data_IF_711158559884
#
_entry.id   IF_711158559884
#
_cell.length_a   1.000
_cell.length_b   1.000
_cell.length_c   1.000
_cell.angle_alpha   90.00
_cell.angle_beta   90.00
_cell.angle_gamma   90.00
#
_symmetry.space_group_name_H-M   'P 1'
#
loop_
_entity.id
_entity.type
_entity.pdbx_description
1 polymer ?
#
# COMPACT_ATOMS: atom_id res chain seq x y z
N UNK A 1 -0.08 -17.12 -19.28
CA UNK A 1 0.48 -15.40 -18.67
C UNK A 1 0.89 -15.81 -17.00
N UNK A 2 1.93 -15.76 -16.57
CA UNK A 2 2.12 -15.41 -15.08
C UNK A 2 1.91 -14.06 -14.74
N UNK A 3 0.96 -14.17 -14.23
CA UNK A 3 0.35 -12.05 -13.86
C UNK A 3 1.55 -12.33 -12.83
N UNK A 4 1.84 -10.69 -12.34
CA UNK A 4 3.43 -10.04 -11.76
C UNK A 4 2.59 -9.24 -10.78
N UNK A 5 3.22 -8.96 -9.65
CA UNK A 5 3.58 -7.40 -8.72
C UNK A 5 4.96 -7.53 -8.78
N UNK A 6 5.53 -6.24 -9.25
CA UNK A 6 6.78 -5.43 -9.59
C UNK A 6 6.73 -4.72 -8.26
N UNK A 7 8.38 -4.72 -7.66
CA UNK A 7 8.50 -3.66 -7.05
C UNK A 7 10.20 -3.49 -6.71
N UNK A 8 10.80 -2.48 -6.31
CA UNK A 8 12.21 -2.34 -6.38
C UNK A 8 12.94 -3.85 -5.77
N UNK A 9 14.38 -3.90 -5.92
CA UNK A 9 14.79 -4.71 -6.00
C UNK A 9 16.00 -4.19 -4.70
N UNK A 10 15.80 -3.18 -3.92
CA UNK A 10 16.46 -2.85 -2.69
C UNK A 10 16.36 -3.09 -1.29
N UNK A 11 17.01 -2.82 -0.61
CA UNK A 11 16.63 -3.46 0.87
C UNK A 11 14.96 -3.08 0.99
N UNK A 12 14.58 -4.42 2.10
CA UNK A 12 13.20 -4.24 2.27
C UNK A 12 12.83 -3.21 3.31
N UNK A 13 11.76 -2.77 2.48
CA UNK A 13 10.83 -1.50 3.92
C UNK A 13 9.40 -2.44 4.13
N UNK A 14 9.20 -1.82 5.16
CA UNK A 14 8.17 -2.21 5.86
C UNK A 14 6.89 -1.66 4.79
N UNK A 15 7.33 -0.86 3.91
CA UNK A 15 5.87 -0.24 2.64
C UNK A 15 5.61 -1.66 2.02
N UNK A 16 6.70 -1.83 1.10
CA UNK A 16 6.05 -2.31 0.22
C UNK A 16 6.38 -3.81 0.14
N UNK A 17 6.93 -4.48 1.48
CA UNK A 17 6.48 -5.84 1.82
C UNK A 17 4.95 -5.66 2.55
N UNK A 18 3.88 -5.04 3.14
CA UNK A 18 3.22 -5.20 3.77
C UNK A 18 2.27 -4.45 2.32
N UNK A 19 2.21 -3.86 1.76
CA UNK A 19 1.77 -3.98 0.35
C UNK A 19 2.05 -4.95 -0.50
N UNK A 20 2.84 -5.73 -1.03
CA UNK A 20 2.72 -7.40 -1.47
C UNK A 20 1.94 -8.07 -0.53
N UNK A 21 2.23 -8.22 0.85
CA UNK A 21 1.23 -9.23 1.66
C UNK A 21 -0.41 -9.15 0.96
N UNK A 22 -0.63 -7.51 1.69
CA UNK A 22 -1.98 -7.29 1.37
C UNK A 22 -2.80 -7.68 -0.34
N UNK A 23 -2.27 -7.70 -1.04
CA UNK A 23 -2.15 -7.55 -2.24
C UNK A 23 -2.60 -9.26 -2.09
N UNK A 24 -1.04 -10.06 -1.83
CA UNK A 24 -1.58 -11.63 -1.61
C UNK A 24 -2.52 -12.25 -1.33
N UNK A 25 -3.13 -11.28 0.08
CA UNK A 25 -4.05 -11.65 0.77
C UNK A 25 -5.30 -11.54 -0.20
N UNK A 26 -5.81 -10.75 -1.17
CA UNK A 26 -6.82 -10.71 -1.95
C UNK A 26 -6.80 -12.24 -3.09
N UNK A 27 -7.70 -13.13 -3.55
CA UNK A 27 -7.85 -14.17 -3.67
C UNK A 27 -7.64 -14.02 -5.63
N UNK A 28 -7.88 -12.82 -5.44
CA UNK A 28 -8.00 -12.30 -7.37
C UNK A 28 -6.13 -12.05 -7.31
N UNK A 29 -5.35 -11.77 -6.32
CA UNK A 29 -3.92 -11.40 -6.77
C UNK A 29 -3.03 -12.77 -5.99
N UNK A 30 -3.73 -13.52 -5.59
CA UNK A 30 -3.11 -14.53 -4.48
C UNK A 30 -2.16 -15.23 -5.31
N UNK A 31 -2.11 -15.84 -6.42
CA UNK A 31 -1.09 -16.67 -7.58
C UNK A 31 -0.22 -15.57 -8.16
N UNK A 32 -0.20 -14.29 -8.23
CA UNK A 32 0.73 -13.81 -8.85
C UNK A 32 1.90 -13.96 -8.44
N UNK A 33 2.92 -13.29 -9.20
CA UNK A 33 4.56 -13.67 -8.95
C UNK A 33 4.91 -12.22 -8.00
N UNK A 34 5.95 -12.29 -7.28
CA UNK A 34 6.71 -10.91 -6.94
C UNK A 34 7.66 -11.16 -7.72
N UNK A 35 8.09 -9.80 -8.32
CA UNK A 35 9.24 -9.47 -9.07
C UNK A 35 9.66 -8.25 -8.37
N UNK A 36 11.09 -8.35 -8.39
CA UNK A 36 11.96 -7.70 -7.28
C UNK A 36 12.99 -6.72 -8.86
N UNK A 37 13.27 -6.05 -9.01
CA UNK A 37 14.10 -5.06 -9.67
C UNK A 37 13.57 -3.59 -10.08
N UNK A 38 14.92 -2.96 -10.57
CA UNK A 38 14.60 -1.70 -10.81
C UNK A 38 15.00 -1.08 -12.16
N UNK A 39 14.91 -2.09 -13.50
CA UNK A 39 14.62 -2.15 -14.66
C UNK A 39 13.59 -2.07 -15.26
N UNK A 40 13.69 -0.61 -16.36
CA UNK A 40 12.34 -0.27 -16.43
C UNK A 40 11.20 -1.48 -17.47
N UNK A 41 12.39 -2.04 -18.34
CA UNK A 41 11.65 -3.04 -19.11
C UNK A 41 10.87 -4.06 -18.27
N UNK A 42 11.53 -4.81 -17.32
CA UNK A 42 10.96 -5.84 -16.52
C UNK A 42 9.32 -5.43 -15.62
N UNK A 43 9.60 -4.12 -15.04
CA UNK A 43 8.64 -3.29 -14.49
C UNK A 43 7.62 -2.96 -15.63
N UNK A 44 7.44 -2.57 -16.57
CA UNK A 44 6.54 -2.67 -17.36
C UNK A 44 6.06 -3.48 -18.34
N UNK A 45 6.39 -4.64 -18.03
CA UNK A 45 5.71 -6.15 -17.74
C UNK A 45 5.22 -6.43 -16.96
N UNK A 46 4.81 -6.00 -15.62
CA UNK A 46 3.96 -5.78 -14.49
C UNK A 46 2.69 -5.50 -14.46
N UNK A 47 1.91 -6.13 -14.23
CA UNK A 47 0.30 -5.81 -14.18
C UNK A 47 0.08 -5.33 -13.01
N UNK A 48 0.78 -5.33 -11.55
CA UNK A 48 0.62 -4.14 -10.37
C UNK A 48 2.32 -3.87 -10.37
N UNK A 49 2.24 -2.47 -9.85
CA UNK A 49 3.84 -1.76 -9.49
C UNK A 49 3.15 -1.40 -8.18
N UNK A 50 4.42 -2.14 -7.07
CA UNK A 50 4.31 -0.98 -5.51
C UNK A 50 5.71 -0.39 -5.24
N UNK A 51 5.76 0.64 -4.92
CA UNK A 51 7.15 1.23 -4.40
C UNK A 51 7.99 1.43 -5.33
N UNK A 52 7.56 1.62 -6.49
CA UNK A 52 8.78 1.31 -8.25
C UNK A 52 7.48 2.06 -8.80
N UNK A 53 8.24 2.93 -9.65
CA UNK A 53 7.95 3.28 -11.03
C UNK A 53 7.37 4.67 -10.95
N UNK A 54 7.58 5.42 -10.27
CA UNK A 54 7.27 6.99 -10.05
C UNK A 54 5.37 6.86 -10.55
N UNK A 55 4.95 6.49 -10.37
CA UNK A 55 3.53 6.75 -10.62
C UNK A 55 2.54 6.32 -9.49
N UNK A 56 1.85 7.31 -9.22
CA UNK A 56 0.24 6.84 -8.46
C UNK A 56 -0.69 7.01 -9.54
N UNK A 57 -1.46 5.94 -9.67
CA UNK A 57 -2.88 5.59 -10.71
C UNK A 57 -3.55 3.99 -10.96
N UNK A 58 -4.49 4.34 -9.62
CA UNK A 58 -5.43 3.37 -9.40
C UNK A 58 -6.06 2.22 -10.66
N UNK A 59 -6.21 3.11 -11.65
CA UNK A 59 -6.62 2.42 -13.01
C UNK A 59 -5.98 1.47 -13.08
N UNK A 60 -4.45 2.00 -13.75
CA UNK A 60 -3.14 1.20 -13.88
C UNK A 60 -2.67 0.45 -12.93
N UNK A 61 -3.39 0.47 -11.75
CA UNK A 61 -2.71 -0.43 -10.66
C UNK A 61 -1.04 0.28 -10.58
N UNK A 62 -0.61 1.27 -10.49
CA UNK A 62 0.91 1.81 -10.33
C UNK A 62 0.42 2.82 -8.87
N UNK A 63 1.21 2.38 -8.18
CA UNK A 63 0.94 2.73 -6.58
C UNK A 63 2.20 2.73 -5.91
N UNK A 64 3.16 3.86 -6.26
CA UNK A 64 4.59 4.73 -5.89
C UNK A 64 3.97 6.44 -5.79
N UNK A 65 4.45 6.58 -4.53
CA UNK A 65 4.63 7.83 -3.95
C UNK A 65 5.61 8.34 -3.96
N UNK A 66 7.04 8.29 -4.46
CA UNK A 66 8.19 9.02 -5.05
C UNK A 66 8.25 10.38 -5.89
N UNK A 67 7.22 10.19 -6.51
CA UNK A 67 7.13 11.20 -7.32
C UNK A 67 7.27 12.62 -6.74
N UNK A 68 7.43 13.65 -7.30
CA UNK A 68 7.71 15.41 -7.05
C UNK A 68 6.48 15.52 -6.67
N UNK A 69 6.31 15.89 -5.71
CA UNK A 69 4.75 16.77 -5.42
C UNK A 69 3.63 15.93 -5.22
N UNK A 70 3.93 14.91 -4.69
CA UNK A 70 3.09 13.82 -3.90
C UNK A 70 2.56 14.11 -2.95
N UNK A 71 1.44 14.35 -2.31
CA UNK A 71 0.60 14.54 -1.42
C UNK A 71 -0.80 13.94 -1.64
N UNK A 72 -0.89 12.59 -2.20
CA UNK A 72 -2.71 12.23 -1.36
C UNK A 72 -2.14 11.65 0.09
N UNK A 73 -3.62 11.61 0.35
CA UNK A 73 -3.86 11.01 1.96
C UNK A 73 -5.20 10.41 1.84
N UNK A 74 -5.69 9.61 2.91
CA UNK A 74 -6.93 9.02 2.76
C UNK A 74 -7.78 10.21 2.22
N UNK A 75 -7.87 11.02 3.14
CA UNK A 75 -8.65 12.27 2.91
C UNK A 75 -8.93 13.08 1.84
N UNK A 76 -7.76 13.23 0.81
CA UNK A 76 -7.82 13.84 -0.49
C UNK A 76 -8.41 12.46 -1.32
N UNK A 77 -8.57 11.47 -1.44
CA UNK A 77 -9.29 10.20 -1.75
C UNK A 77 -10.87 9.74 -1.24
N UNK A 78 -11.19 10.74 -0.45
CA UNK A 78 -12.51 10.80 0.25
C UNK A 78 -12.94 9.28 1.21
N UNK A 79 -11.70 8.93 1.88
CA UNK A 79 -11.92 7.64 2.55
C UNK A 79 -12.09 7.73 4.06
N UNK A 80 -10.81 8.73 4.92
CA UNK A 80 -10.64 9.00 6.25
C UNK A 80 -10.03 10.30 6.64
N UNK A 81 -11.02 11.37 7.47
CA UNK A 81 -10.05 12.53 7.49
C UNK A 81 -8.58 12.21 8.01
N UNK A 82 -7.39 12.34 7.82
CA UNK A 82 -6.09 12.15 7.53
C UNK A 82 -5.35 13.21 7.19
N UNK A 83 -4.05 13.39 7.51
CA UNK A 83 -3.34 14.51 6.74
C UNK A 83 -2.15 13.62 6.54
N UNK A 84 -1.94 12.58 6.98
CA UNK A 84 -0.46 11.82 6.40
C UNK A 84 -0.35 11.59 4.71
N UNK A 85 0.23 11.49 4.71
CA UNK A 85 0.74 11.22 3.00
C UNK A 85 0.80 9.44 2.92
N UNK A 86 -0.07 8.78 1.70
CA UNK A 86 0.67 7.57 1.88
C UNK A 86 1.72 7.24 1.24
N UNK A 87 2.17 6.07 1.85
CA UNK A 87 2.89 5.33 0.97
C UNK A 87 2.41 4.33 -0.14
N UNK A 88 2.86 3.37 -0.16
CA UNK A 88 2.61 2.58 -1.37
C UNK A 88 1.42 1.26 -0.50
N UNK A 89 1.64 1.02 0.75
CA UNK A 89 0.88 0.49 1.47
C UNK A 89 -0.11 1.05 1.75
N UNK A 90 -0.18 2.09 2.16
CA UNK A 90 -1.64 3.18 2.16
C UNK A 90 -2.34 2.89 1.09
N UNK A 91 -1.66 3.40 0.12
CA UNK A 91 -2.39 3.49 -1.33
C UNK A 91 -2.83 1.92 -1.61
N UNK A 92 -2.77 1.03 -1.51
CA UNK A 92 -2.80 -0.67 -1.33
C UNK A 92 -4.06 -0.84 -0.39
N UNK A 93 -3.96 -0.13 0.87
CA UNK A 93 -4.81 -0.12 1.84
C UNK A 93 -6.26 0.65 1.12
N UNK A 94 -6.14 1.95 1.06
CA UNK A 94 -7.00 2.66 0.56
C UNK A 94 -8.22 2.19 -0.69
N UNK A 95 -7.39 1.29 -1.37
CA UNK A 95 -8.07 1.18 -2.74
C UNK A 95 -8.89 -0.31 -2.52
N UNK A 96 -8.04 -1.42 -1.55
CA UNK A 96 -8.47 -2.63 -1.23
C UNK A 96 -8.46 -2.98 0.19
N UNK A 97 -8.42 -2.07 1.12
CA UNK A 97 -8.47 -2.28 2.33
C UNK A 97 -9.78 -3.25 2.73
N UNK A 98 -11.23 -2.26 2.48
CA UNK A 98 -12.83 -2.89 2.98
C UNK A 98 -12.35 -4.64 2.16
N UNK A 99 -11.96 -4.89 1.07
CA UNK A 99 -11.85 -6.48 0.31
C UNK A 99 -11.06 -7.23 1.26
N UNK A 100 -9.48 -6.76 1.16
CA UNK A 100 -8.73 -7.14 2.03
C UNK A 100 -9.43 -7.91 3.85
N UNK A 101 -10.16 -7.12 4.07
CA UNK A 101 -10.47 -7.63 5.41
C UNK A 101 -11.78 -8.53 5.17
N UNK A 102 -12.49 -8.08 4.50
CA UNK A 102 -13.60 -8.93 4.58
C UNK A 102 -13.26 -10.25 3.50
N UNK A 103 -12.19 -10.35 2.86
CA UNK A 103 -10.97 -11.95 2.90
C UNK A 103 -10.47 -12.29 4.01
N UNK A 104 -10.13 -11.82 4.58
CA UNK A 104 -9.40 -11.88 6.09
C UNK A 104 -10.28 -12.81 6.63
N UNK A 105 -11.27 -11.79 7.05
CA UNK A 105 -12.31 -12.99 8.22
C UNK A 105 -13.15 -13.76 7.87
N UNK A 106 -13.16 -14.34 6.69
CA UNK A 106 -13.47 -15.03 5.94
C UNK A 106 -15.26 -15.77 5.91
N UNK A 107 -16.10 -14.72 6.29
CA UNK A 107 -17.58 -14.57 6.94
C UNK A 107 -18.01 -13.15 6.34
N UNK A 108 -19.31 -12.83 5.83
CA UNK A 108 -20.48 -11.94 5.77
C UNK A 108 -20.18 -11.00 6.99
N UNK A 109 -19.79 -9.87 7.06
CA UNK A 109 -20.14 -8.70 7.86
C UNK A 109 -20.53 -7.75 7.53
N UNK A 110 -21.53 -6.97 7.61
CA UNK A 110 -22.47 -5.92 7.87
C UNK A 110 -20.87 -4.54 7.24
N UNK A 111 -21.44 -3.83 6.18
CA UNK A 111 -20.70 -2.74 6.12
C UNK A 111 -20.49 -1.75 7.02
N UNK A 112 -21.26 -1.32 8.13
CA UNK A 112 -20.60 -0.56 9.15
C UNK A 112 -19.57 -1.22 10.06
N UNK A 113 -19.56 -2.61 10.15
CA UNK A 113 -18.70 -3.53 10.65
C UNK A 113 -17.27 -3.13 10.13
N UNK A 114 -17.23 -3.52 8.64
CA UNK A 114 -16.13 -3.34 7.56
C UNK A 114 -15.18 -1.92 7.65
N UNK A 115 -16.33 -0.48 7.92
CA UNK A 115 -15.95 0.43 7.89
C UNK A 115 -15.13 0.59 8.99
N UNK A 116 -15.73 0.16 9.97
CA UNK A 116 -15.00 0.32 11.33
C UNK A 116 -13.66 -0.56 11.75
N UNK A 117 -13.53 -1.70 11.06
CA UNK A 117 -12.20 -2.25 11.02
C UNK A 117 -11.19 -1.81 10.13
N UNK A 118 -11.82 -0.90 8.63
CA UNK A 118 -11.03 0.15 8.14
C UNK A 118 -10.31 0.81 8.54
N UNK A 119 -11.57 1.67 9.52
CA UNK A 119 -11.14 3.01 9.91
C UNK A 119 -9.63 2.87 11.00
N UNK A 120 -10.12 1.62 12.00
CA UNK A 120 -9.29 1.11 12.98
C UNK A 120 -8.31 0.83 12.38
N UNK A 121 -7.68 -0.18 11.48
CA UNK A 121 -6.55 -0.74 11.29
C UNK A 121 -5.81 0.19 10.36
N UNK A 122 -6.50 0.83 10.02
CA UNK A 122 -5.53 2.43 9.43
C UNK A 122 -4.84 3.65 10.35
N UNK A 123 -5.33 3.87 11.00
CA UNK A 123 -5.26 4.64 12.28
C UNK A 123 -4.23 4.07 13.38
N UNK A 124 -4.45 2.66 13.27
CA UNK A 124 -3.59 2.29 14.79
C UNK A 124 -2.69 1.49 13.64
N UNK A 125 -2.23 1.31 12.41
CA UNK A 125 -1.59 0.42 12.28
C UNK A 125 -0.82 0.64 10.91
N UNK A 126 -1.41 1.00 9.90
CA UNK A 126 -1.41 1.80 8.86
C UNK A 126 -0.42 2.81 8.44
N UNK A 127 -1.32 3.95 9.21
CA UNK A 127 -0.90 5.34 9.27
C UNK A 127 0.76 5.56 9.38
N UNK A 128 0.96 4.55 10.55
CA UNK A 128 2.08 4.72 10.94
C UNK A 128 3.81 4.25 10.07
N UNK A 129 2.99 3.28 8.88
CA UNK A 129 3.98 2.62 7.87
C UNK A 129 4.13 4.45 6.57
N UNK A 130 2.92 4.53 6.53
CA UNK A 130 2.99 5.54 5.54
C UNK A 130 4.01 6.73 6.07
N UNK A 131 3.37 6.94 7.53
CA UNK A 131 4.43 8.10 8.11
C UNK A 131 5.53 7.98 8.47
N UNK A 132 6.30 6.67 8.46
CA UNK A 132 7.72 6.33 8.38
C UNK A 132 8.08 6.60 7.09
N UNK A 133 7.53 5.70 6.32
CA UNK A 133 8.11 5.58 5.09
C UNK A 133 8.00 6.91 4.27
N UNK A 134 7.26 8.00 4.47
CA UNK A 134 7.11 9.56 4.05
C UNK A 134 8.16 10.47 4.83
N UNK A 135 9.14 9.36 5.40
CA UNK A 135 10.37 10.55 6.36
C UNK A 135 9.83 11.51 7.96
N UNK A 136 8.51 10.92 8.42
CA UNK A 136 8.08 11.56 9.26
C UNK A 136 9.07 10.79 10.95
N UNK A 137 8.90 11.76 11.54
CA UNK A 137 10.02 10.76 12.80
C UNK A 137 9.18 10.53 13.58
N UNK A 138 9.19 9.13 14.07
CA UNK A 138 8.67 7.89 14.92
C UNK A 138 8.87 8.97 16.36
N UNK A 139 9.58 9.66 16.80
CA UNK A 139 10.00 9.92 18.07
C UNK A 139 10.29 11.77 17.88
N UNK A 140 10.23 12.42 19.22
CA UNK A 140 10.61 14.43 18.97
C UNK A 140 12.23 14.02 18.97
N UNK A 141 12.92 13.12 19.92
CA UNK A 141 13.95 12.91 20.26
C UNK A 141 15.32 12.67 19.25
N UNK A 142 16.14 12.72 19.47
CA UNK A 142 17.76 11.85 19.04
C UNK A 142 17.36 10.19 18.67
N UNK A 143 17.56 9.33 17.99
CA UNK A 143 17.20 8.30 18.21
C UNK A 143 18.26 7.81 19.18
N UNK A 144 18.60 6.53 19.88
CA UNK A 144 19.75 6.23 20.38
C UNK A 144 20.07 5.22 19.16
N UNK A 145 19.80 4.41 18.39
CA UNK A 145 19.88 4.04 17.22
C UNK A 145 19.55 4.40 15.95
#
# INVERSE_FOLDING_TARGET
MVHTIGTHNGKFHCDEALACFMLKRLDRFSKYSIVRSREHSVLEKCEILVDVGGVYDHSKKRYDHHQKGFAVTMDSLGFLETTTKLSSAGLIYAHYGKQLIKEILGVSYDEKMIAIFFRKLYQTFIEAIDAVDNGIKQYDGLPRF
#
